data_IF_341544135308
#
_entry.id   IF_341544135308
#
_cell.length_a   1.000
_cell.length_b   1.000
_cell.length_c   1.000
_cell.angle_alpha   90.00
_cell.angle_beta   90.00
_cell.angle_gamma   90.00
#
_symmetry.space_group_name_H-M   'P 1'
#
loop_
_entity.id
_entity.type
_entity.pdbx_description
1 polymer ?
#
# COMPACT_ATOMS: atom_id res chain seq x y z
N UNK A 1 -46.21 0.17 -13.94
CA UNK A 1 -45.22 0.74 -13.49
C UNK A 1 -44.52 0.38 -12.49
N UNK A 2 -44.68 -0.29 -11.72
CA UNK A 2 -44.74 -0.41 -9.86
C UNK A 2 -43.24 -1.60 -9.75
N UNK A 3 -43.35 -2.69 -10.38
CA UNK A 3 -42.24 -3.84 -9.55
C UNK A 3 -41.14 -3.08 -10.48
N UNK A 4 -40.46 -3.64 -11.37
CA UNK A 4 -39.26 -2.82 -12.25
C UNK A 4 -38.50 -1.99 -11.86
N UNK A 5 -39.24 -0.96 -11.92
CA UNK A 5 -38.47 0.24 -11.18
C UNK A 5 -38.03 0.15 -9.94
N UNK A 6 -38.73 -0.68 -8.86
CA UNK A 6 -38.28 -0.74 -7.25
C UNK A 6 -36.84 -2.06 -7.37
N UNK A 7 -37.30 -3.21 -8.07
CA UNK A 7 -36.68 -3.88 -8.55
C UNK A 7 -34.87 -3.13 -8.92
N UNK A 8 -35.04 -2.16 -9.78
CA UNK A 8 -33.77 -1.34 -10.36
C UNK A 8 -33.47 -0.78 -9.66
N UNK A 9 -34.28 -0.09 -8.87
CA UNK A 9 -33.45 0.91 -7.62
C UNK A 9 -32.65 0.04 -6.78
N UNK A 10 -33.42 -1.11 -6.55
CA UNK A 10 -32.72 -2.24 -5.80
C UNK A 10 -31.27 -2.59 -5.84
N UNK A 11 -31.57 -2.85 -7.20
CA UNK A 11 -30.02 -3.39 -7.62
C UNK A 11 -29.08 -2.32 -7.48
N UNK A 12 -29.61 -1.45 -8.39
CA UNK A 12 -28.68 0.01 -8.36
C UNK A 12 -27.87 0.33 -6.80
N UNK A 13 -28.88 0.33 -6.02
CA UNK A 13 -28.22 0.52 -4.51
C UNK A 13 -26.78 -0.95 -4.03
N UNK A 14 -27.68 -1.81 -4.21
CA UNK A 14 -26.96 -2.93 -3.96
C UNK A 14 -25.10 -3.11 -5.20
N UNK A 15 -25.38 -2.63 -6.27
CA UNK A 15 -24.16 -2.28 -6.75
C UNK A 15 -23.35 -1.44 -6.53
N UNK A 16 -24.00 0.04 -5.93
CA UNK A 16 -23.00 0.67 -5.45
C UNK A 16 -22.42 0.50 -4.01
N UNK A 17 -23.36 -0.52 -3.51
CA UNK A 17 -22.85 -0.60 -1.82
C UNK A 17 -21.34 -1.75 -2.13
N UNK A 18 -21.67 -2.50 -3.30
CA UNK A 18 -20.38 -3.59 -3.42
C UNK A 18 -19.65 -2.64 -4.21
N UNK A 19 -19.97 -2.06 -5.01
CA UNK A 19 -18.44 -1.00 -5.87
C UNK A 19 -17.78 -0.20 -4.36
N UNK A 20 -18.70 0.21 -3.27
CA UNK A 20 -17.67 1.06 -2.47
C UNK A 20 -17.10 -0.26 -1.34
N UNK A 21 -17.70 -0.46 -1.22
CA UNK A 21 -16.62 -2.09 -0.32
C UNK A 21 -15.38 -2.51 -1.11
N UNK A 22 -15.55 -2.80 -2.76
CA UNK A 22 -14.22 -3.18 -3.16
C UNK A 22 -13.50 -2.06 -3.06
N UNK A 23 -13.63 -0.92 -3.83
CA UNK A 23 -12.80 0.63 -3.31
C UNK A 23 -12.38 0.83 -2.00
N UNK A 24 -13.00 0.69 -1.39
CA UNK A 24 -12.37 0.71 0.29
C UNK A 24 -11.23 -0.32 0.36
N UNK A 25 -11.69 -1.67 -0.18
CA UNK A 25 -11.00 -2.84 0.47
C UNK A 25 -9.62 -3.20 -0.22
N UNK A 26 -9.81 -2.33 -1.24
CA UNK A 26 -8.80 -1.85 -2.37
C UNK A 26 -7.90 -0.97 -2.11
N UNK A 27 -7.92 -0.06 -1.12
CA UNK A 27 -7.28 0.67 -0.30
C UNK A 27 -6.42 0.28 0.60
N UNK A 28 -7.41 -0.08 1.33
CA UNK A 28 -6.80 -0.85 2.56
C UNK A 28 -5.73 -1.85 2.06
N UNK A 29 -6.12 -3.12 1.72
CA UNK A 29 -5.03 -3.78 1.14
C UNK A 29 -3.55 -3.52 0.53
N UNK A 30 -3.98 -2.21 -0.57
CA UNK A 30 -2.81 -1.30 -1.05
C UNK A 30 -2.12 -0.70 0.24
N UNK A 31 -2.45 0.09 1.33
CA UNK A 31 -1.88 0.67 2.13
C UNK A 31 -1.40 -0.68 3.16
N UNK A 32 -1.95 -1.73 3.50
CA UNK A 32 -1.34 -3.17 4.03
C UNK A 32 0.00 -3.58 3.11
N UNK A 33 -0.38 -3.73 2.04
CA UNK A 33 0.92 -3.40 1.43
C UNK A 33 2.05 -3.26 0.98
N UNK A 34 1.59 -1.84 1.35
CA UNK A 34 3.12 -0.95 1.92
C UNK A 34 3.32 -0.94 2.90
N UNK A 35 3.01 -1.37 3.95
CA UNK A 35 3.25 -1.31 5.17
C UNK A 35 4.27 -2.32 5.63
N UNK A 36 3.16 -3.39 5.45
CA UNK A 36 3.96 -4.65 6.43
C UNK A 36 4.44 -5.83 4.82
N UNK A 37 3.86 -5.30 3.32
CA UNK A 37 4.10 -6.55 2.41
C UNK A 37 2.70 -6.70 2.31
N UNK A 38 2.35 -7.59 0.81
CA UNK A 38 1.54 -8.70 1.11
C UNK A 38 1.99 -9.58 -0.17
N UNK A 39 1.39 -10.53 -0.12
CA UNK A 39 1.94 -11.81 -1.38
C UNK A 39 1.16 -11.32 -2.42
N UNK A 40 -0.09 -10.76 -2.56
CA UNK A 40 -1.03 -10.71 -3.55
C UNK A 40 -0.32 -9.58 -4.81
N UNK A 41 0.96 -8.55 -3.99
CA UNK A 41 1.70 -8.00 -5.29
C UNK A 41 2.73 -8.07 -5.32
N UNK A 42 3.43 -9.34 -4.18
CA UNK A 42 4.77 -9.40 -4.13
C UNK A 42 5.32 -8.51 -3.07
N UNK A 43 4.84 -7.20 -2.67
CA UNK A 43 5.62 -6.32 -1.76
C UNK A 43 6.06 -6.90 -0.38
N UNK A 44 6.77 -6.81 0.14
CA UNK A 44 7.89 -7.20 1.42
C UNK A 44 7.62 -6.24 2.15
N UNK A 45 7.07 -4.99 2.37
CA UNK A 45 6.32 -3.87 3.17
C UNK A 45 7.60 -2.84 3.57
N UNK A 46 7.43 -2.45 4.45
CA UNK A 46 8.42 -1.51 5.02
C UNK A 46 9.44 -2.01 5.67
N UNK A 47 10.78 -1.49 5.92
CA UNK A 47 11.40 -1.94 6.92
C UNK A 47 10.94 -1.66 8.19
N UNK A 48 11.34 -2.79 9.18
CA UNK A 48 10.47 -2.49 11.23
C UNK A 48 11.42 -2.00 11.95
N UNK A 49 12.63 -1.22 11.50
CA UNK A 49 13.87 -0.91 12.25
C UNK A 49 13.81 1.02 12.12
N UNK A 50 14.34 1.70 13.49
CA UNK A 50 14.81 2.66 13.46
C UNK A 50 15.51 3.27 12.86
N UNK A 51 15.27 4.80 12.02
CA UNK A 51 16.43 5.01 10.75
C UNK A 51 17.47 5.73 11.77
N UNK A 52 18.59 5.85 11.63
CA UNK A 52 19.53 6.71 12.80
C UNK A 52 20.92 5.52 12.57
N UNK A 53 22.02 6.32 13.66
CA UNK A 53 22.84 6.01 14.24
C UNK A 53 22.69 4.62 15.41
N UNK A 54 22.34 3.52 14.67
CA UNK A 54 21.65 2.36 15.50
C UNK A 54 20.74 1.77 14.75
N UNK A 55 21.30 1.32 13.68
CA UNK A 55 19.96 0.12 12.52
C UNK A 55 20.05 -0.87 13.70
N UNK A 56 19.13 -1.29 14.55
CA UNK A 56 18.69 -2.44 15.65
C UNK A 56 17.72 -3.32 14.53
N UNK A 57 18.03 -4.27 13.92
CA UNK A 57 17.83 -5.32 13.03
C UNK A 57 16.72 -5.79 14.03
N UNK A 58 15.48 -6.10 13.78
CA UNK A 58 14.44 -6.61 14.86
C UNK A 58 13.84 -5.85 15.43
N UNK A 59 14.02 -4.82 15.96
CA UNK A 59 12.96 -3.71 16.52
C UNK A 59 11.81 -3.86 15.29
N UNK A 60 10.96 -3.61 16.20
CA UNK A 60 9.32 -3.70 15.58
C UNK A 60 8.98 -1.96 15.60
N UNK A 61 8.96 -1.30 15.02
CA UNK A 61 8.64 -0.30 15.11
C UNK A 61 8.47 1.05 14.21
N UNK A 62 9.40 0.76 13.08
CA UNK A 62 10.53 1.79 12.08
C UNK A 62 9.11 3.21 11.78
N UNK A 63 9.73 4.42 12.33
CA UNK A 63 9.25 5.77 11.92
C UNK A 63 8.11 5.59 10.49
N UNK A 64 8.80 5.24 9.63
CA UNK A 64 8.20 4.93 8.49
C UNK A 64 7.22 4.15 7.80
N UNK A 65 6.95 2.64 8.43
CA UNK A 65 6.68 1.52 8.42
C UNK A 65 4.85 2.52 9.33
N UNK A 66 5.11 3.06 10.38
CA UNK A 66 4.19 3.64 10.87
C UNK A 66 3.52 5.27 10.36
N UNK A 67 4.90 5.47 9.35
CA UNK A 67 3.81 7.32 8.67
C UNK A 67 2.83 6.81 8.01
N UNK A 68 2.87 6.27 7.10
CA UNK A 68 1.85 5.66 5.83
C UNK A 68 0.16 6.18 6.41
N UNK A 69 -0.28 6.68 5.97
CA UNK A 69 -1.61 6.51 6.32
C UNK A 69 -2.46 6.64 4.92
N UNK A 70 -3.76 6.33 4.86
CA UNK A 70 -4.23 6.59 4.16
C UNK A 70 -6.02 7.61 4.80
N UNK A 71 -5.96 8.33 3.30
CA UNK A 71 -7.20 9.23 3.82
C UNK A 71 -7.64 9.46 2.66
N UNK A 72 -9.37 9.29 3.11
CA UNK A 72 -10.36 9.42 1.41
C UNK A 72 -10.42 11.16 1.21
N UNK A 73 -10.14 11.23 0.00
CA UNK A 73 -10.43 12.66 -0.42
C UNK A 73 -12.01 12.72 -1.18
N UNK A 74 -12.20 11.70 -1.65
CA UNK A 74 -13.85 11.29 -2.54
C UNK A 74 -14.04 9.85 -2.24
N UNK A 75 -15.51 9.99 -2.39
CA UNK A 75 -16.07 8.59 -2.00
C UNK A 75 -15.35 7.89 -3.14
N UNK A 76 -14.78 8.31 -4.52
CA UNK A 76 -13.56 7.36 -5.41
C UNK A 76 -11.61 8.27 -5.39
N UNK A 77 -11.75 8.28 -4.62
CA UNK A 77 -10.28 8.57 -4.38
C UNK A 77 -9.93 8.68 -3.24
N UNK A 78 -8.99 7.80 -3.09
CA UNK A 78 -7.96 7.56 -1.76
C UNK A 78 -6.29 7.59 -2.12
N UNK A 79 -5.71 8.49 -1.25
CA UNK A 79 -4.53 9.03 -0.95
C UNK A 79 -3.61 7.92 -0.38
N UNK A 80 -2.82 7.31 -0.44
CA UNK A 80 -2.15 7.08 0.43
C UNK A 80 -0.34 7.50 0.15
N UNK A 81 -0.16 8.44 1.91
CA UNK A 81 0.80 9.28 1.93
C UNK A 81 1.85 9.11 3.24
N UNK A 82 2.91 9.39 3.02
CA UNK A 82 3.84 9.61 4.11
C UNK A 82 4.09 11.21 4.52
N UNK A 83 4.24 11.70 5.60
CA UNK A 83 5.10 13.24 5.73
C UNK A 83 6.47 12.75 6.61
N UNK A 84 6.90 11.21 6.61
CA UNK A 84 8.17 11.08 6.76
C UNK A 84 9.09 11.86 5.46
N UNK A 85 9.59 12.62 5.40
CA UNK A 85 10.92 13.08 4.09
C UNK A 85 11.98 12.11 4.20
N UNK A 86 11.63 10.80 3.05
CA UNK A 86 12.55 10.22 2.87
C UNK A 86 13.22 10.75 1.63
N UNK A 87 15.02 10.76 1.50
CA UNK A 87 15.97 10.82 0.59
C UNK A 87 16.91 11.02 1.44
N UNK A 88 18.09 10.12 0.96
CA UNK A 88 18.40 9.73 -0.59
C UNK A 88 18.63 8.13 -0.82
N UNK A 89 18.38 8.00 -2.16
CA UNK A 89 18.31 6.62 -2.64
C UNK A 89 18.78 5.02 -1.71
N UNK A 90 18.07 4.28 -1.95
CA UNK A 90 18.58 3.42 -1.56
C UNK A 90 19.84 2.26 -2.48
N UNK A 91 20.61 3.18 -3.05
CA UNK A 91 22.06 3.12 -3.40
C UNK A 91 22.51 4.22 -2.99
N UNK A 92 24.06 4.48 -2.05
CA UNK A 92 24.93 4.91 -2.10
C UNK A 92 25.26 5.19 -3.74
N UNK A 93 24.51 5.13 -4.55
CA UNK A 93 25.16 5.59 -6.21
C UNK A 93 25.72 6.18 -6.65
N UNK A 94 27.05 6.41 -6.17
CA UNK A 94 28.28 5.78 -7.14
C UNK A 94 29.19 6.11 -5.97
N UNK A 95 30.04 4.98 -6.12
CA UNK A 95 31.11 5.15 -5.03
C UNK A 95 32.40 6.46 -5.49
N UNK A 96 32.08 7.28 -5.12
CA UNK A 96 32.51 8.81 -5.21
C UNK A 96 34.13 8.28 -5.07
N UNK A 97 35.23 8.59 -5.49
CA UNK A 97 36.48 8.20 -4.85
C UNK A 97 35.99 9.50 -3.69
N UNK A 98 36.16 8.68 -2.25
CA UNK A 98 36.43 8.99 -0.79
C UNK A 98 34.79 9.11 -0.08
N UNK A 99 33.82 8.31 -0.94
CA UNK A 99 32.41 8.42 -0.29
C UNK A 99 32.75 7.17 1.15
N UNK A 100 33.28 6.00 1.07
CA UNK A 100 33.51 5.03 1.89
C UNK A 100 33.07 3.54 1.34
N UNK A 101 32.38 2.67 1.97
CA UNK A 101 32.35 1.45 1.38
C UNK A 101 31.16 1.59 1.53
N UNK A 102 30.10 0.46 0.67
CA UNK A 102 29.28 0.42 0.14
C UNK A 102 28.34 -0.05 1.17
N UNK A 103 27.32 0.55 1.79
CA UNK A 103 26.63 -0.06 2.53
C UNK A 103 24.97 0.14 2.43
N UNK A 104 24.55 -1.29 2.03
CA UNK A 104 23.18 -1.37 1.21
C UNK A 104 22.36 -1.68 2.87
N UNK A 105 21.59 -0.38 3.13
CA UNK A 105 21.15 -0.46 4.62
C UNK A 105 19.49 -0.82 4.81
N UNK A 106 19.23 -1.34 3.60
CA UNK A 106 18.29 -2.50 3.70
C UNK A 106 18.25 -3.27 2.52
N UNK A 107 18.42 -4.46 2.64
CA UNK A 107 17.85 -5.51 0.91
C UNK A 107 16.38 -5.26 0.92
N UNK A 108 15.44 -4.94 1.76
CA UNK A 108 14.32 -4.90 1.20
C UNK A 108 13.53 -4.15 1.76
N UNK A 109 12.71 -3.30 1.47
CA UNK A 109 11.68 -2.20 1.65
C UNK A 109 11.74 -0.88 1.36
N UNK A 110 10.86 0.25 1.53
CA UNK A 110 10.95 1.62 0.92
C UNK A 110 9.79 1.90 -0.03
N UNK A 111 11.14 2.31 -0.82
CA UNK A 111 10.04 2.66 -2.13
C UNK A 111 9.85 1.40 -3.58
N UNK A 112 10.40 0.45 -2.90
CA UNK A 112 10.51 -1.05 -3.62
C UNK A 112 9.07 -1.74 -3.51
N UNK A 113 8.62 -1.46 -2.40
CA UNK A 113 7.28 -1.73 -2.03
C UNK A 113 5.88 -0.76 -1.94
N UNK A 114 6.17 0.33 -2.47
CA UNK A 114 5.17 1.22 -2.78
C UNK A 114 5.34 0.76 -4.70
N UNK A 115 6.49 0.52 -5.08
CA UNK A 115 6.72 0.16 -6.95
C UNK A 115 5.51 -1.19 -7.38
N UNK A 116 5.99 -2.05 -5.99
CA UNK A 116 5.54 -3.31 -6.25
C UNK A 116 3.44 -3.35 -5.60
N UNK A 117 3.48 -2.54 -4.73
CA UNK A 117 1.98 -2.55 -4.51
C UNK A 117 1.29 -1.73 -5.98
N UNK A 118 1.74 -1.09 -6.59
CA UNK A 118 1.19 0.01 -7.78
C UNK A 118 1.39 -1.07 -8.99
N UNK A 119 2.47 -1.88 -9.10
CA UNK A 119 2.39 -2.80 -10.17
C UNK A 119 1.41 -3.71 -10.20
N UNK A 120 1.15 -4.31 -8.65
CA UNK A 120 0.17 -5.10 -8.70
C UNK A 120 -1.63 -5.43 -7.75
N UNK A 121 -1.22 -3.39 -8.66
CA UNK A 121 -2.98 -3.06 -8.34
C UNK A 121 -3.99 -3.85 -8.86
N UNK A 122 -4.34 -4.46 -9.97
CA UNK A 122 -5.22 -5.18 -11.01
C UNK A 122 -5.20 -6.22 -10.45
N UNK A 123 -4.36 -6.70 -9.34
CA UNK A 123 -4.06 -8.09 -8.63
C UNK A 123 -5.40 -8.31 -7.38
N UNK A 124 -4.87 -6.78 -6.85
CA UNK A 124 -5.57 -6.46 -5.19
C UNK A 124 -6.65 -6.22 -6.06
N UNK A 125 -7.27 -5.81 -6.87
CA UNK A 125 -8.56 -5.28 -7.32
C UNK A 125 -9.81 -6.57 -7.72
N UNK A 126 -8.80 -7.67 -7.80
CA UNK A 126 -9.29 -8.91 -8.62
C UNK A 126 -9.74 -9.71 -7.33
N UNK A 127 -8.56 -9.69 -6.08
CA UNK A 127 -8.58 -10.25 -4.87
C UNK A 127 -9.70 -9.83 -4.00
N UNK A 128 -9.45 -8.34 -3.45
CA UNK A 128 -10.88 -7.77 -3.00
C UNK A 128 -12.34 -8.48 -3.96
N UNK A 129 -12.51 -8.35 -5.31
CA UNK A 129 -13.52 -8.33 -5.91
C UNK A 129 -13.93 -9.87 -5.46
N UNK A 130 -13.03 -10.71 -5.35
CA UNK A 130 -13.27 -12.12 -5.63
C UNK A 130 -13.57 -12.34 -4.15
N UNK A 131 -13.27 -12.18 -3.22
CA UNK A 131 -13.78 -11.86 -1.93
C UNK A 131 -15.03 -11.28 -1.71
N UNK A 132 -15.42 -10.37 -1.83
CA UNK A 132 -16.79 -9.70 -2.21
C UNK A 132 -17.80 -10.57 -2.54
N UNK A 133 -17.70 -11.16 -3.84
CA UNK A 133 -18.23 -11.98 -4.53
C UNK A 133 -18.42 -13.55 -3.98
N UNK A 134 -17.73 -13.45 -2.45
CA UNK A 134 -18.01 -15.34 -1.97
C UNK A 134 -18.61 -14.69 -0.43
N UNK A 135 -18.91 -13.16 -0.13
CA UNK A 135 -19.41 -12.82 1.04
C UNK A 135 -21.40 -12.59 0.51
#
# INVERSE_FOLDING_TARGET
MGRFGAELREHVVKVKATTGRIFVGSAALALESIQVGSPVTGSPGQPVGQYGPGYHEGEVGGELKTSWNMTFESPTIAAIQTNVAHAPSNEDGIARPGGGAYNQRSTVGGRHSVALTVAGWDNIVEHITAQEARG
#
